data_IF_160951112707
#
_entry.id   IF_160951112707
#
_cell.length_a   1.000
_cell.length_b   1.000
_cell.length_c   1.000
_cell.angle_alpha   90.00
_cell.angle_beta   90.00
_cell.angle_gamma   90.00
#
_symmetry.space_group_name_H-M   'P 1'
#
loop_
_entity.id
_entity.type
_entity.pdbx_description
1 polymer ?
#
# COMPACT_ATOMS: atom_id res chain seq x y z
N UNK A 1 -6.96 6.04 -9.60
CA UNK A 1 -6.47 6.14 -8.19
C UNK A 1 -7.17 4.91 -7.48
N UNK A 2 -6.59 4.15 -7.08
CA UNK A 2 -7.51 3.07 -5.77
C UNK A 2 -7.01 3.13 -4.58
N UNK A 3 -8.10 2.71 -4.12
CA UNK A 3 -8.34 3.31 -2.49
C UNK A 3 -8.40 1.95 -1.23
N UNK A 4 -7.22 1.26 -0.51
CA UNK A 4 -7.71 0.77 0.84
C UNK A 4 -8.28 1.13 1.79
N UNK A 5 -8.68 0.88 2.69
CA UNK A 5 -8.90 1.66 3.89
C UNK A 5 -9.28 0.50 4.99
N UNK A 6 -9.27 0.71 5.88
CA UNK A 6 -9.83 0.20 7.47
C UNK A 6 -9.94 1.37 8.73
N UNK A 7 -10.50 0.86 9.81
CA UNK A 7 -10.52 1.90 11.00
C UNK A 7 -10.25 1.08 12.23
N UNK A 8 -9.90 1.85 12.66
CA UNK A 8 -9.24 1.02 14.19
C UNK A 8 -9.85 1.50 15.45
N UNK A 9 -10.86 0.86 15.65
CA UNK A 9 -11.80 1.48 16.55
C UNK A 9 -11.89 1.13 18.02
N UNK A 10 -10.77 0.34 18.86
CA UNK A 10 -10.45 0.40 19.71
C UNK A 10 -9.92 1.50 20.74
N UNK A 11 -10.23 1.46 21.88
CA UNK A 11 -9.88 2.48 22.88
C UNK A 11 -8.48 2.69 23.64
N UNK A 12 -7.45 1.63 22.92
CA UNK A 12 -6.24 1.49 23.70
C UNK A 12 -5.35 2.11 22.51
N UNK A 13 -4.36 2.64 23.20
CA UNK A 13 -3.38 3.66 21.57
C UNK A 13 -2.63 2.00 20.98
N UNK A 14 -2.65 1.98 19.78
CA UNK A 14 -1.74 0.67 19.11
C UNK A 14 -0.41 1.33 17.75
N UNK A 15 0.59 0.61 17.84
CA UNK A 15 1.34 0.68 16.88
C UNK A 15 1.21 0.53 15.52
N UNK A 16 0.76 1.22 14.63
CA UNK A 16 0.58 0.44 13.35
C UNK A 16 1.54 -0.01 12.42
N UNK A 17 1.92 -1.02 11.89
CA UNK A 17 2.75 -1.58 10.75
C UNK A 17 1.79 -1.80 9.49
N UNK A 18 2.27 -1.63 8.47
CA UNK A 18 1.69 -1.52 7.01
C UNK A 18 2.87 -2.58 6.11
N UNK A 19 1.65 -3.48 5.89
CA UNK A 19 2.94 -4.57 5.08
C UNK A 19 2.15 -4.43 3.28
N UNK A 20 2.95 -4.51 2.40
CA UNK A 20 2.66 -4.02 0.95
C UNK A 20 3.12 -5.23 0.33
N UNK A 21 2.54 -6.63 0.11
CA UNK A 21 3.31 -7.86 -1.00
C UNK A 21 1.85 -7.90 -1.92
N UNK A 22 3.09 -8.33 -3.20
CA UNK A 22 2.68 -8.70 -4.57
C UNK A 22 2.40 -10.14 -5.14
N UNK A 23 1.53 -10.57 -5.12
CA UNK A 23 1.58 -12.20 -5.77
C UNK A 23 2.12 -12.13 -7.21
N UNK A 24 3.14 -11.84 -7.61
CA UNK A 24 3.27 -11.99 -9.28
C UNK A 24 4.59 -12.72 -9.86
N UNK A 25 4.01 -13.75 -10.37
CA UNK A 25 4.32 -15.08 -11.46
C UNK A 25 5.07 -14.67 -12.46
N UNK A 26 4.82 -13.80 -13.13
CA UNK A 26 4.61 -12.97 -14.38
C UNK A 26 5.98 -11.94 -15.09
N UNK A 27 6.06 -11.44 -13.57
CA UNK A 27 6.85 -9.62 -13.61
C UNK A 27 5.90 -8.80 -14.22
N UNK A 28 4.74 -8.91 -14.60
CA UNK A 28 3.65 -7.64 -15.16
C UNK A 28 3.68 -6.42 -14.15
N UNK A 29 3.76 -6.56 -12.98
CA UNK A 29 4.26 -5.51 -11.43
C UNK A 29 5.30 -4.84 -11.85
N UNK A 30 6.44 -4.93 -12.31
CA UNK A 30 7.51 -4.21 -13.12
C UNK A 30 6.91 -3.25 -14.06
N UNK A 31 5.90 -3.64 -14.30
CA UNK A 31 5.58 -2.55 -15.99
C UNK A 31 4.04 -2.01 -15.30
N UNK A 32 3.91 -1.58 -13.94
CA UNK A 32 2.86 -1.07 -13.10
C UNK A 32 3.41 -0.39 -12.62
N UNK A 33 3.88 1.24 -13.66
CA UNK A 33 3.91 2.66 -12.77
C UNK A 33 3.30 3.09 -11.86
N UNK A 34 4.11 3.58 -10.57
CA UNK A 34 3.17 4.01 -9.75
C UNK A 34 3.97 5.33 -9.53
N UNK A 35 2.48 6.06 -10.13
CA UNK A 35 2.24 7.89 -10.16
C UNK A 35 2.94 8.48 -8.76
N UNK A 36 2.25 8.29 -8.20
CA UNK A 36 1.70 8.39 -6.83
C UNK A 36 1.50 7.29 -6.04
N UNK A 37 1.88 6.84 -4.49
CA UNK A 37 1.20 5.97 -3.75
C UNK A 37 1.47 6.72 -1.92
N UNK A 38 0.51 7.11 -1.62
CA UNK A 38 0.46 7.70 -0.15
C UNK A 38 -0.55 6.85 1.05
N UNK A 39 0.46 6.77 2.40
CA UNK A 39 -0.23 6.13 3.34
C UNK A 39 -0.76 7.12 4.23
N UNK A 40 -2.42 7.12 4.92
CA UNK A 40 -2.84 8.22 5.66
C UNK A 40 -3.21 7.29 6.66
N UNK A 41 -3.09 7.59 7.92
CA UNK A 41 -3.52 7.07 8.84
C UNK A 41 -4.08 8.58 10.16
N UNK A 42 -5.35 8.49 10.86
CA UNK A 42 -5.71 9.38 11.75
C UNK A 42 -5.58 10.42 11.25
N UNK A 43 -5.60 10.68 9.93
CA UNK A 43 -6.40 12.03 8.82
C UNK A 43 -5.02 12.72 8.42
N UNK A 44 -3.61 11.90 9.08
CA UNK A 44 -1.94 12.36 8.71
C UNK A 44 -1.57 11.62 7.46
N UNK A 45 -0.86 12.54 6.67
CA UNK A 45 0.30 11.62 5.83
C UNK A 45 1.24 10.99 6.32
N UNK A 46 1.43 10.19 6.37
CA UNK A 46 2.61 9.01 6.81
C UNK A 46 3.67 9.11 5.91
N UNK A 47 3.73 8.54 4.74
CA UNK A 47 4.56 8.76 4.21
C UNK A 47 3.96 8.87 2.14
N UNK A 48 3.88 9.23 1.57
CA UNK A 48 4.32 9.44 0.00
C UNK A 48 5.70 8.73 -0.73
N UNK A 49 5.29 7.98 -2.00
CA UNK A 49 5.95 7.28 -2.48
C UNK A 49 5.57 8.01 -4.18
N UNK A 50 6.28 8.36 -5.01
CA UNK A 50 6.26 9.20 -6.38
C UNK A 50 7.01 8.61 -7.19
N UNK A 51 6.75 7.92 -8.22
CA UNK A 51 7.46 7.50 -9.47
C UNK A 51 8.00 5.87 -8.78
N UNK A 52 8.38 4.91 -9.73
CA UNK A 52 9.05 3.49 -9.75
C UNK A 52 7.94 2.60 -10.24
N UNK A 53 8.11 1.69 -9.72
CA UNK A 53 7.18 0.60 -10.28
C UNK A 53 6.43 0.14 -8.82
N UNK A 54 5.41 -0.77 -8.77
CA UNK A 54 4.48 -1.21 -8.06
C UNK A 54 5.50 -2.57 -7.07
N UNK A 55 6.47 -2.95 -7.43
CA UNK A 55 7.56 -3.65 -7.21
C UNK A 55 8.10 -3.15 -6.18
N UNK A 56 9.08 -1.01 -6.14
CA UNK A 56 9.25 -0.57 -5.10
C UNK A 56 8.76 -0.36 -4.24
N UNK A 57 7.19 -0.56 -4.11
CA UNK A 57 6.79 -0.29 -3.01
C UNK A 57 6.33 -1.32 -2.28
N UNK A 58 6.82 -2.40 -2.48
CA UNK A 58 6.77 -3.93 -1.56
C UNK A 58 7.54 -3.92 -0.43
N UNK A 59 7.01 -3.97 0.63
CA UNK A 59 7.89 -4.39 2.39
C UNK A 59 7.02 -3.86 3.54
N UNK A 60 7.78 -4.09 4.47
CA UNK A 60 6.99 -3.64 5.61
C UNK A 60 7.60 -2.04 6.05
N UNK A 61 6.16 -1.66 6.68
CA UNK A 61 6.88 -0.72 6.67
C UNK A 61 6.42 -0.25 8.54
N UNK A 62 7.01 -0.03 9.17
CA UNK A 62 7.05 -0.90 10.48
C UNK A 62 7.07 0.75 11.95
N UNK A 63 6.07 0.56 12.51
CA UNK A 63 5.84 1.87 13.57
C UNK A 63 5.31 3.29 12.74
N UNK A 64 4.79 3.13 11.79
CA UNK A 64 4.27 4.40 10.62
C UNK A 64 3.29 5.01 11.45
N UNK A 65 2.74 4.93 12.32
CA UNK A 65 1.59 5.64 13.25
C UNK A 65 1.39 5.21 14.41
N UNK A 66 0.40 5.97 15.51
CA UNK A 66 0.17 5.45 17.15
C UNK A 66 -1.35 6.14 16.32
N UNK A 67 -2.01 4.99 16.52
CA UNK A 67 -3.57 5.09 15.89
C UNK A 67 -4.19 5.17 17.91
N UNK A 68 -5.53 5.99 17.67
CA UNK A 68 -6.18 6.07 18.43
C UNK A 68 -7.48 5.31 18.17
N UNK A 69 -8.77 5.07 18.94
CA UNK A 69 -9.89 4.59 18.56
C UNK A 69 -10.82 5.51 17.59
N UNK A 70 -11.30 5.28 16.99
CA UNK A 70 -11.61 5.80 15.47
C UNK A 70 -11.31 6.17 14.24
N UNK A 71 -10.12 5.93 14.43
CA UNK A 71 -8.67 6.38 13.51
C UNK A 71 -9.16 5.77 11.95
N UNK A 72 -9.14 6.20 11.23
CA UNK A 72 -8.90 5.59 9.79
C UNK A 72 -8.01 5.60 9.37
N UNK A 73 -7.29 4.31 8.68
CA UNK A 73 -6.06 4.22 8.03
C UNK A 73 -6.29 3.67 7.07
N UNK A 74 -5.84 4.87 5.46
CA UNK A 74 -6.27 4.89 3.92
C UNK A 74 -4.57 4.82 3.27
N UNK A 75 -4.58 3.73 2.34
CA UNK A 75 -3.86 3.44 1.17
C UNK A 75 -4.26 3.99 0.04
N UNK A 76 -3.90 4.94 -0.84
CA UNK A 76 -3.93 5.50 -1.95
C UNK A 76 -3.16 4.97 -2.86
N UNK A 77 -3.67 4.49 -3.92
CA UNK A 77 -2.20 4.30 -5.32
C UNK A 77 -3.19 5.07 -6.74
N UNK A 78 -1.76 5.35 -7.28
CA UNK A 78 -2.30 5.53 -8.43
C UNK A 78 -1.38 5.19 -9.66
N UNK A 79 -1.85 3.84 -10.00
CA UNK A 79 -0.81 2.89 -11.08
C UNK A 79 -1.21 3.29 -12.45
N UNK A 80 -0.25 3.99 -13.15
CA UNK A 80 -0.35 3.40 -15.04
C UNK A 80 0.17 2.24 -15.15
N UNK A 81 -0.09 1.66 -16.37
CA UNK A 81 0.16 0.38 -17.13
C UNK A 81 1.28 1.19 -17.93
N UNK A 82 2.60 0.83 -17.89
CA UNK A 82 3.79 0.93 -18.53
C UNK A 82 3.58 0.81 -20.29
N UNK A 83 4.39 1.24 -21.16
CA UNK A 83 4.23 1.31 -22.60
C UNK A 83 5.32 -0.40 -23.09
N UNK A 84 4.46 -1.15 -23.09
CA UNK A 84 4.92 -2.49 -23.49
C UNK A 84 3.98 -2.36 -25.41
N UNK A 85 4.94 -2.67 -25.86
CA UNK A 85 4.71 -2.96 -27.52
C UNK A 85 4.83 -3.99 -27.97
N UNK A 86 5.30 -5.12 -27.35
CA UNK A 86 5.54 -6.77 -27.29
C UNK A 86 4.19 -7.50 -27.44
N UNK A 87 3.17 -7.39 -26.18
CA UNK A 87 2.45 -7.94 -25.89
C UNK A 87 2.58 -8.73 -25.22
N UNK A 88 4.13 -8.78 -24.32
CA UNK A 88 4.93 -9.85 -23.77
C UNK A 88 3.96 -9.86 -22.38
N UNK A 89 2.75 -9.13 -21.61
CA UNK A 89 2.44 -9.34 -20.89
C UNK A 89 0.51 -9.44 -20.78
N UNK A 90 0.62 -9.86 -22.60
CA UNK A 90 -1.27 -9.93 -22.23
C UNK A 90 -1.73 -11.21 -21.37
N UNK A 91 -2.69 -10.51 -21.07
CA UNK A 91 -3.75 -11.28 -19.95
C UNK A 91 -3.26 -11.67 -18.68
N UNK A 92 -1.59 -11.42 -18.77
CA UNK A 92 -1.50 -11.22 -17.16
C UNK A 92 -1.97 -10.56 -16.06
N UNK A 93 -1.94 -10.72 -14.71
CA UNK A 93 -2.75 -10.01 -13.85
C UNK A 93 -1.48 -10.10 -12.44
N UNK A 94 -1.58 -9.09 -11.67
CA UNK A 94 -1.11 -8.76 -10.28
C UNK A 94 -2.36 -8.83 -9.10
N UNK A 95 -1.86 -9.89 -8.18
CA UNK A 95 -2.51 -9.34 -7.01
C UNK A 95 -1.64 -8.14 -5.91
N UNK A 96 -2.17 -7.67 -5.38
CA UNK A 96 -1.53 -6.78 -4.30
C UNK A 96 -2.30 -6.87 -3.02
N UNK A 97 -1.66 -7.13 -2.07
CA UNK A 97 -2.14 -7.18 -0.80
C UNK A 97 -1.60 -6.56 0.35
N UNK A 98 -3.05 -5.41 1.27
CA UNK A 98 -2.32 -4.58 1.79
C UNK A 98 -2.93 -4.90 2.88
N UNK A 99 -1.69 -5.15 4.27
CA UNK A 99 -1.75 -5.65 6.00
C UNK A 99 -1.90 -4.51 6.38
N UNK A 100 -2.86 -4.43 7.53
CA UNK A 100 -2.77 -3.34 8.64
C UNK A 100 -2.64 -3.82 9.34
N UNK A 101 -1.25 -3.94 10.46
CA UNK A 101 -1.36 -4.60 11.69
C UNK A 101 -1.22 -3.51 12.66
N UNK A 102 -2.09 -3.47 13.59
CA UNK A 102 -2.13 -2.69 15.30
C UNK A 102 -1.74 -3.63 16.15
N UNK A 103 -0.89 -3.28 16.95
CA UNK A 103 -0.42 -3.60 17.91
C UNK A 103 -0.42 -3.18 18.97
N UNK A 104 -1.14 -3.06 20.41
CA UNK A 104 -1.35 -2.23 21.30
C UNK A 104 0.17 -1.85 22.12
N UNK A 105 0.12 -0.62 22.88
CA UNK A 105 1.01 -0.65 23.43
C UNK A 105 0.90 -0.72 25.10
N UNK A 106 1.62 -1.72 25.93
CA UNK A 106 1.60 -1.84 26.98
C UNK A 106 1.94 -1.05 27.92
#
# INVERSE_FOLDING_TARGET
MQSISTTYEAGVAANLTVDVSVDDNSNFSQQLDVNTAELNAGGTDIGSFSGGTLADLTGTYENVATLGGGDTITVNANFTLGEDTGNDYQGDSVGITVTFNATQQT
#
